data_IF_024548977637
#
_entry.id   IF_024548977637
#
_cell.length_a   1.000
_cell.length_b   1.000
_cell.length_c   1.000
_cell.angle_alpha   90.00
_cell.angle_beta   90.00
_cell.angle_gamma   90.00
#
_symmetry.space_group_name_H-M   'P 1'
#
loop_
_entity.id
_entity.type
_entity.pdbx_description
1 polymer ?
#
# COMPACT_ATOMS: atom_id res chain seq x y z
N UNK A 1 -17.24 5.46 -12.36
CA UNK A 1 -16.98 5.39 -14.03
C UNK A 1 -15.65 4.32 -14.04
N UNK A 2 -15.81 3.01 -13.48
CA UNK A 2 -14.12 2.30 -13.39
C UNK A 2 -14.21 1.26 -14.91
N UNK A 3 -15.84 1.38 -15.13
CA UNK A 3 -15.40 -0.02 -16.26
C UNK A 3 -15.14 0.40 -17.92
N UNK A 4 -14.59 1.78 -17.94
CA UNK A 4 -13.54 2.13 -19.02
C UNK A 4 -12.14 2.04 -19.06
N UNK A 5 -11.50 1.67 -17.57
CA UNK A 5 -10.29 1.66 -17.66
C UNK A 5 -9.44 0.45 -17.97
N UNK A 6 -10.00 -0.78 -18.82
CA UNK A 6 -9.27 -1.93 -18.93
C UNK A 6 -8.63 -2.53 -17.59
N UNK A 7 -8.23 -3.88 -17.85
CA UNK A 7 -7.66 -4.60 -16.66
C UNK A 7 -6.32 -4.22 -16.16
N UNK A 8 -6.52 -3.78 -14.58
CA UNK A 8 -5.28 -3.31 -13.86
C UNK A 8 -3.63 -4.05 -14.58
N UNK A 9 -4.28 -4.98 -14.64
CA UNK A 9 -2.73 -5.52 -14.81
C UNK A 9 -2.23 -6.17 -16.53
N UNK A 10 -2.99 -5.43 -16.86
CA UNK A 10 -2.21 -5.16 -18.22
C UNK A 10 -1.47 -3.85 -18.85
N UNK A 11 -1.15 -2.88 -17.42
CA UNK A 11 -0.79 -2.00 -17.81
C UNK A 11 0.66 -2.57 -17.62
N UNK A 12 2.08 -1.42 -17.96
CA UNK A 12 3.30 -2.49 -17.53
C UNK A 12 3.73 -2.65 -16.32
N UNK A 13 3.38 -1.71 -15.33
CA UNK A 13 3.51 -1.97 -13.75
C UNK A 13 2.36 -2.71 -13.04
N UNK A 14 1.13 -3.15 -14.10
CA UNK A 14 0.55 -4.11 -13.67
C UNK A 14 0.88 -5.55 -13.56
N UNK A 15 1.48 -5.50 -14.70
CA UNK A 15 2.32 -6.90 -15.32
C UNK A 15 3.12 -7.02 -14.13
N UNK A 16 3.93 -6.26 -13.53
CA UNK A 16 5.10 -6.46 -12.51
C UNK A 16 4.40 -7.04 -11.47
N UNK A 17 3.57 -6.46 -10.86
CA UNK A 17 2.68 -6.39 -10.03
C UNK A 17 1.56 -7.50 -9.81
N UNK A 18 1.50 -8.32 -10.40
CA UNK A 18 0.35 -9.69 -11.10
C UNK A 18 1.55 -10.50 -10.70
N UNK A 19 2.73 -10.51 -10.99
CA UNK A 19 3.95 -11.53 -11.10
C UNK A 19 4.52 -11.37 -9.86
N UNK A 20 4.81 -10.37 -8.91
CA UNK A 20 5.22 -10.32 -7.81
C UNK A 20 4.19 -10.32 -6.69
N UNK A 21 3.07 -10.65 -6.90
CA UNK A 21 2.21 -11.09 -5.96
C UNK A 21 1.65 -12.31 -6.51
N UNK A 22 2.29 -13.52 -6.60
CA UNK A 22 1.27 -14.45 -7.45
C UNK A 22 1.54 -15.55 -6.04
N UNK A 23 0.43 -16.26 -5.67
CA UNK A 23 0.45 -16.68 -4.80
C UNK A 23 0.95 -18.16 -4.49
N UNK A 24 2.19 -18.39 -5.61
CA UNK A 24 3.16 -19.45 -5.93
C UNK A 24 4.32 -19.16 -5.50
N UNK A 25 4.80 -18.21 -5.29
CA UNK A 25 6.05 -16.75 -5.03
C UNK A 25 6.27 -18.15 -3.88
N UNK A 26 7.52 -18.25 -2.98
CA UNK A 26 8.27 -18.73 -1.79
C UNK A 26 8.46 -17.81 -1.13
N UNK A 27 9.14 -16.48 -1.99
CA UNK A 27 9.09 -15.05 -0.96
C UNK A 27 9.32 -14.01 -1.95
N UNK A 28 9.08 -12.90 -1.48
CA UNK A 28 9.13 -11.49 -2.21
C UNK A 28 10.29 -11.70 -3.61
N UNK A 29 9.68 -11.42 -3.99
CA UNK A 29 10.58 -10.77 -5.63
C UNK A 29 11.00 -9.74 -5.65
N UNK A 30 12.20 -9.29 -4.79
CA UNK A 30 13.10 -7.94 -4.76
C UNK A 30 13.34 -7.14 -6.16
N UNK A 31 13.56 -7.79 -7.04
CA UNK A 31 13.72 -7.80 -8.18
C UNK A 31 12.38 -6.67 -8.88
N UNK A 32 11.24 -7.96 -9.34
CA UNK A 32 10.20 -7.09 -9.24
C UNK A 32 9.68 -6.34 -8.79
N UNK A 33 9.75 -6.19 -7.18
CA UNK A 33 9.50 -4.96 -6.48
C UNK A 33 10.22 -3.69 -6.57
N UNK A 34 11.70 -3.71 -7.24
CA UNK A 34 11.69 -2.51 -7.65
C UNK A 34 11.91 -1.82 -8.88
N UNK A 35 12.20 -2.92 -9.93
CA UNK A 35 11.43 -2.58 -11.11
C UNK A 35 10.11 -1.82 -10.67
N UNK A 36 9.16 -2.45 -10.32
CA UNK A 36 7.76 -1.84 -9.54
C UNK A 36 7.81 -0.30 -9.89
N UNK A 37 9.22 -0.16 -8.12
CA UNK A 37 9.16 1.41 -8.50
C UNK A 37 10.06 2.21 -9.25
N UNK A 38 10.85 2.13 -10.28
CA UNK A 38 11.16 2.38 -10.94
C UNK A 38 10.35 2.74 -12.15
N UNK A 39 9.05 1.96 -12.33
CA UNK A 39 8.08 2.16 -13.50
C UNK A 39 7.54 2.78 -12.96
N UNK A 40 6.97 3.03 -11.52
CA UNK A 40 6.30 4.19 -10.80
C UNK A 40 6.38 5.88 -11.04
N UNK A 41 7.95 5.77 -10.57
CA UNK A 41 9.16 6.80 -10.98
C UNK A 41 8.96 7.58 -12.07
N UNK A 42 9.26 6.81 -13.21
CA UNK A 42 10.16 6.85 -14.34
C UNK A 42 9.17 7.51 -15.31
N UNK A 43 7.81 6.87 -14.81
CA UNK A 43 6.66 7.00 -16.39
C UNK A 43 5.51 7.77 -15.31
N UNK A 44 4.69 8.58 -16.42
CA UNK A 44 3.63 9.61 -16.09
C UNK A 44 2.60 9.01 -15.53
N UNK A 45 2.01 8.07 -15.94
CA UNK A 45 0.90 6.97 -15.65
C UNK A 45 1.90 6.01 -14.09
N UNK A 46 2.52 5.49 -14.43
CA UNK A 46 2.97 4.37 -13.13
C UNK A 46 2.22 4.07 -11.73
N UNK A 47 2.32 5.95 -11.29
CA UNK A 47 1.70 5.86 -9.90
C UNK A 47 0.30 5.31 -9.87
N UNK A 48 -0.94 5.98 -11.23
CA UNK A 48 -2.02 6.03 -11.29
C UNK A 48 -2.03 3.89 -11.25
N UNK A 49 -1.44 3.63 -12.03
CA UNK A 49 -1.87 2.34 -12.89
C UNK A 49 -1.27 1.38 -11.74
N UNK A 50 -0.36 1.69 -11.12
CA UNK A 50 0.32 1.06 -9.66
C UNK A 50 -1.33 0.92 -8.39
N UNK A 51 -2.06 1.84 -8.46
CA UNK A 51 -2.84 2.13 -7.20
C UNK A 51 -3.82 0.99 -8.14
N UNK A 52 -3.90 1.11 -9.37
CA UNK A 52 -5.37 0.57 -9.65
C UNK A 52 -4.86 -1.28 -9.35
N UNK A 53 -3.74 -1.27 -9.77
CA UNK A 53 -3.42 -3.19 -9.63
C UNK A 53 -3.39 -3.02 -8.17
N UNK A 54 -3.35 -2.68 -7.38
CA UNK A 54 -2.59 -2.75 -6.32
C UNK A 54 -4.25 -3.02 -5.17
N UNK A 55 -4.69 -1.96 -6.25
CA UNK A 55 -6.68 -2.08 -5.24
C UNK A 55 -7.51 -3.66 -6.13
N UNK A 56 -6.45 -3.62 -7.31
CA UNK A 56 -7.13 -5.51 -7.65
C UNK A 56 -6.76 -6.61 -7.15
N UNK A 57 -5.36 -6.59 -6.57
CA UNK A 57 -4.77 -7.41 -5.86
C UNK A 57 -5.30 -7.57 -4.54
N UNK A 58 -5.42 -6.57 -3.52
CA UNK A 58 -5.92 -6.20 -2.68
C UNK A 58 -7.43 -6.22 -2.34
N UNK A 59 -8.23 -5.80 -2.88
CA UNK A 59 -9.98 -5.83 -2.79
C UNK A 59 -10.80 -7.01 -2.76
N UNK A 60 -10.78 -7.82 -1.75
CA UNK A 60 -11.59 -9.15 -1.54
C UNK A 60 -10.80 -10.53 -1.65
N UNK A 61 -9.98 -10.04 -1.45
CA UNK A 61 -8.71 -11.04 -1.94
C UNK A 61 -8.70 -12.37 -0.64
N UNK A 62 -8.94 -13.64 -0.70
CA UNK A 62 -8.86 -14.67 0.36
C UNK A 62 -7.69 -15.25 0.26
N UNK A 63 -6.28 -15.56 -0.32
CA UNK A 63 -5.33 -15.87 -0.90
C UNK A 63 -4.39 -14.96 0.05
N UNK A 64 -4.02 -15.17 1.40
CA UNK A 64 -3.47 -14.15 2.04
C UNK A 64 -2.25 -14.04 1.84
N UNK A 65 -1.63 -14.97 0.99
CA UNK A 65 -0.16 -15.19 0.44
C UNK A 65 0.14 -13.62 -0.40
N UNK A 66 -1.10 -13.74 -1.34
CA UNK A 66 -0.90 -12.78 -2.14
C UNK A 66 -1.12 -11.47 -1.49
N UNK A 67 -1.86 -11.34 -0.80
CA UNK A 67 -2.25 -10.25 0.16
C UNK A 67 -0.71 -9.73 0.73
N UNK A 68 -0.31 -10.43 1.58
CA UNK A 68 1.37 -10.57 1.99
C UNK A 68 2.28 -9.95 1.12
N UNK A 69 2.03 -10.89 0.19
CA UNK A 69 3.09 -10.16 -1.43
C UNK A 69 2.71 -8.38 -1.45
N UNK A 70 1.44 -8.38 -1.76
CA UNK A 70 1.22 -6.76 -1.92
C UNK A 70 1.14 -5.77 -1.20
N UNK A 71 0.96 -5.94 0.40
CA UNK A 71 1.21 -5.46 1.46
C UNK A 71 2.67 -4.86 1.38
N UNK A 72 3.79 -5.93 0.83
CA UNK A 72 5.10 -5.61 0.55
C UNK A 72 4.93 -4.88 -0.24
N UNK A 73 5.15 -5.18 -1.82
CA UNK A 73 5.01 -4.09 -2.42
C UNK A 73 4.84 -2.68 -2.07
N UNK A 74 2.95 -2.41 -1.76
CA UNK A 74 3.06 -1.43 -1.17
C UNK A 74 4.11 -0.64 -0.52
N UNK A 75 4.01 -1.49 1.12
CA UNK A 75 5.43 -0.66 1.95
C UNK A 75 6.75 -0.37 1.07
N UNK A 76 7.41 -1.02 0.01
CA UNK A 76 8.16 -0.93 -1.19
C UNK A 76 8.08 0.40 -1.59
N UNK A 77 7.03 0.52 -2.27
CA UNK A 77 6.76 1.68 -3.30
C UNK A 77 6.54 2.93 -2.00
N UNK A 78 6.25 3.00 -1.19
CA UNK A 78 5.93 3.69 -0.40
C UNK A 78 7.34 4.59 0.20
N UNK A 79 8.22 3.50 0.37
CA UNK A 79 9.67 3.92 0.89
C UNK A 79 10.41 4.22 -0.14
N UNK A 80 9.80 3.47 -1.52
CA UNK A 80 11.32 3.93 -2.53
C UNK A 80 11.04 4.71 -3.49
N UNK A 81 9.19 5.03 -3.44
CA UNK A 81 8.80 6.24 -4.90
C UNK A 81 8.55 7.50 -4.24
N UNK A 82 8.34 8.62 -5.20
CA UNK A 82 8.13 9.71 -4.54
C UNK A 82 6.86 10.40 -4.12
N UNK A 83 6.57 11.52 -4.09
CA UNK A 83 5.16 12.23 -3.88
C UNK A 83 4.52 12.11 -4.57
N UNK A 84 4.25 12.19 -5.99
CA UNK A 84 3.83 11.89 -7.10
C UNK A 84 3.03 10.63 -6.75
N UNK A 85 3.34 9.32 -5.11
CA UNK A 85 2.83 7.87 -5.55
C UNK A 85 2.39 8.34 -4.68
N UNK A 86 2.92 9.00 -3.12
CA UNK A 86 2.67 9.42 -1.74
C UNK A 86 0.59 9.65 -1.91
N UNK A 87 0.45 11.11 -2.43
CA UNK A 87 -0.60 11.74 -2.47
C UNK A 87 -1.90 10.83 -2.85
N UNK A 88 -1.51 10.07 -3.75
CA UNK A 88 -2.39 8.61 -4.13
C UNK A 88 -2.79 7.33 -3.62
N UNK A 89 -1.66 7.13 -2.48
CA UNK A 89 -1.57 6.03 -1.42
C UNK A 89 -1.78 6.66 -0.46
N UNK A 90 -1.90 7.69 0.55
CA UNK A 90 -2.77 8.43 1.73
C UNK A 90 -3.49 8.64 1.68
N UNK A 91 -4.06 8.81 0.31
CA UNK A 91 -5.34 9.37 0.05
C UNK A 91 -6.39 8.83 0.98
N UNK A 92 -7.25 9.27 1.68
CA UNK A 92 -8.30 8.62 2.20
C UNK A 92 -9.12 7.30 1.92
N UNK A 93 -9.67 7.91 0.83
CA UNK A 93 -9.86 6.74 0.40
C UNK A 93 -9.59 5.60 -0.45
N UNK A 94 -8.29 5.72 -0.78
CA UNK A 94 -7.51 4.38 -1.24
C UNK A 94 -7.38 3.66 -0.05
N UNK A 95 -6.65 4.38 1.28
CA UNK A 95 -6.61 3.74 3.07
C UNK A 95 -7.82 3.29 3.14
N UNK A 96 -9.19 3.58 2.98
CA UNK A 96 -10.16 3.12 3.63
C UNK A 96 -11.37 1.94 2.84
N UNK A 97 -11.03 2.36 1.72
CA UNK A 97 -11.84 0.99 0.39
C UNK A 97 -10.25 -0.20 0.27
N UNK A 98 -9.29 -0.49 1.05
CA UNK A 98 -8.23 -1.13 0.71
C UNK A 98 -7.64 -1.20 1.70
N UNK A 99 -7.13 -0.67 2.84
CA UNK A 99 -6.39 -1.26 3.97
C UNK A 99 -7.39 -1.65 4.99
N UNK A 100 -8.48 -0.29 5.65
CA UNK A 100 -9.47 -0.44 6.58
C UNK A 100 -10.36 -1.36 5.96
N UNK A 101 -10.75 -1.88 4.61
CA UNK A 101 -11.14 -3.02 4.18
C UNK A 101 -10.69 -4.25 4.68
N UNK A 102 -9.36 -4.57 4.29
CA UNK A 102 -8.72 -5.68 4.68
C UNK A 102 -8.88 -6.13 6.26
N UNK A 103 -8.76 -4.90 7.36
CA UNK A 103 -8.60 -5.48 8.48
C UNK A 103 -10.17 -5.67 9.44
N UNK A 104 -11.20 -5.51 8.33
CA UNK A 104 -12.70 -5.46 8.67
C UNK A 104 -12.90 -6.69 9.41
N UNK A 105 -14.11 -6.11 10.55
CA UNK A 105 -13.91 -7.65 10.90
C UNK A 105 -14.92 -8.98 10.43
N UNK A 106 -15.69 -8.25 9.16
CA UNK A 106 -16.36 -8.91 7.68
C UNK A 106 -15.36 -9.72 7.20
N UNK A 107 -13.93 -9.36 7.13
CA UNK A 107 -13.28 -10.20 6.26
C UNK A 107 -12.14 -10.91 7.59
N UNK A 108 -12.18 -11.12 8.82
CA UNK A 108 -11.41 -12.09 9.36
C UNK A 108 -9.87 -12.37 8.59
N UNK A 109 -9.30 -11.44 8.67
CA UNK A 109 -8.26 -11.99 8.33
C UNK A 109 -7.14 -12.48 9.40
N UNK A 110 -6.34 -13.21 8.75
CA UNK A 110 -5.23 -13.78 10.52
C UNK A 110 -4.28 -12.59 10.93
N UNK A 111 -4.02 -12.93 12.18
CA UNK A 111 -3.72 -11.89 12.76
C UNK A 111 -2.36 -10.90 11.93
N UNK A 112 -1.54 -11.52 11.22
CA UNK A 112 -0.29 -11.51 11.00
C UNK A 112 -0.82 -10.85 9.73
N UNK A 113 -1.63 -10.75 8.82
CA UNK A 113 -2.09 -9.44 8.03
C UNK A 113 -2.67 -8.66 8.88
N UNK A 114 -3.60 -8.71 9.61
CA UNK A 114 -3.92 -7.69 10.46
C UNK A 114 -2.79 -6.55 11.11
N UNK A 115 -1.79 -6.72 11.40
CA UNK A 115 -0.61 -6.18 12.26
C UNK A 115 0.21 -5.64 11.40
N UNK A 116 0.52 -6.54 10.08
CA UNK A 116 1.16 -5.64 8.69
C UNK A 116 0.36 -4.60 8.29
N UNK A 117 -1.16 -4.66 8.22
CA UNK A 117 -1.69 -3.38 7.71
C UNK A 117 -1.67 -2.20 8.89
N UNK A 118 -2.10 -2.51 10.12
CA UNK A 118 -1.78 -1.84 11.01
C UNK A 118 -0.60 -1.08 11.23
N UNK A 119 0.53 -1.95 11.16
CA UNK A 119 1.78 -1.24 10.92
C UNK A 119 1.86 -0.44 9.74
N UNK A 120 1.25 -0.65 9.19
CA UNK A 120 1.63 0.45 7.14
C UNK A 120 1.18 1.22 7.59
N UNK A 121 -0.67 1.38 8.48
CA UNK A 121 -1.20 2.52 8.36
C UNK A 121 -0.31 3.68 9.62
N UNK A 122 0.14 3.39 10.40
CA UNK A 122 0.67 3.88 11.73
C UNK A 122 2.07 4.57 11.39
N UNK A 123 3.11 3.68 11.03
CA UNK A 123 4.04 4.14 10.24
C UNK A 123 4.22 5.47 9.18
N UNK A 124 2.68 5.38 8.07
CA UNK A 124 2.73 6.45 7.10
C UNK A 124 1.64 7.30 7.40
N UNK A 125 1.14 7.39 8.63
CA UNK A 125 0.91 8.33 9.47
C UNK A 125 1.62 9.17 10.54
N UNK A 126 2.73 8.85 11.12
CA UNK A 126 4.03 9.49 11.53
C UNK A 126 5.06 9.96 10.69
N UNK A 127 5.03 9.06 9.52
CA UNK A 127 5.93 9.64 8.24
C UNK A 127 5.19 11.02 7.14
N UNK A 128 4.13 11.14 7.20
CA UNK A 128 3.04 12.54 6.76
C UNK A 128 2.69 13.32 7.57
N UNK A 129 2.62 12.81 8.62
CA UNK A 129 1.97 13.77 9.72
C UNK A 129 2.24 15.55 9.11
N UNK A 130 3.71 15.86 8.90
CA UNK A 130 4.24 17.26 8.88
C UNK A 130 3.79 17.46 6.96
N UNK A 131 3.11 16.69 6.37
CA UNK A 131 2.39 16.91 4.75
C UNK A 131 1.73 16.79 4.74
N UNK A 132 1.06 18.66 4.35
CA UNK A 132 -0.44 18.95 4.64
C UNK A 132 -1.26 18.39 3.84
N UNK A 133 -0.79 18.07 2.36
CA UNK A 133 -1.47 17.10 1.45
C UNK A 133 -1.65 15.09 1.50
N UNK A 134 -1.04 14.64 2.49
CA UNK A 134 -0.55 13.28 2.63
C UNK A 134 -1.59 13.37 4.34
N UNK A 135 -2.56 13.93 4.90
CA UNK A 135 -2.59 13.94 5.98
C UNK A 135 -4.16 13.05 6.22
N UNK A 136 -4.32 12.29 4.84
CA UNK A 136 -5.46 11.06 4.67
C UNK A 136 -5.50 10.15 5.69
N UNK A 137 -4.05 9.46 5.69
CA UNK A 137 -3.63 8.37 6.43
C UNK A 137 -4.16 8.85 7.61
N UNK A 138 -3.14 10.07 8.12
CA UNK A 138 -3.25 10.58 10.19
C UNK A 138 -5.01 10.60 9.85
N UNK A 139 -5.77 10.96 9.61
CA UNK A 139 -7.22 10.96 10.17
C UNK A 139 -7.57 9.76 10.15
N UNK A 140 -7.26 8.73 9.53
CA UNK A 140 -7.74 6.88 9.91
C UNK A 140 -6.92 6.65 10.37
N UNK A 141 -5.65 6.72 11.16
CA UNK A 141 -4.95 6.31 12.20
C UNK A 141 -5.28 6.30 13.43
N UNK A 142 -5.75 7.94 13.88
CA UNK A 142 -6.89 8.71 14.45
C UNK A 142 -7.64 8.63 15.11
N UNK A 143 -8.70 8.16 13.49
CA UNK A 143 -10.24 7.52 13.90
C UNK A 143 -10.09 5.99 14.37
N UNK A 144 -9.17 5.35 13.60
CA UNK A 144 -8.84 3.81 14.64
C UNK A 144 -8.67 3.80 15.93
N UNK A 145 -7.56 4.51 16.58
CA UNK A 145 -7.63 5.00 17.58
C UNK A 145 -8.66 4.88 18.43
N UNK A 146 -9.30 6.00 17.83
CA UNK A 146 -10.62 6.85 18.82
C UNK A 146 -11.95 5.45 19.30
N UNK A 147 -11.68 4.55 18.18
CA UNK A 147 -12.40 3.95 18.18
C UNK A 147 -11.92 2.16 18.36
N UNK A 148 -10.69 2.41 19.32
CA UNK A 148 -9.99 1.31 20.28
C UNK A 148 -9.07 0.49 19.87
N UNK A 149 -9.09 0.64 18.51
CA UNK A 149 -8.11 -0.39 17.90
C UNK A 149 -6.88 0.05 17.92
N UNK A 150 -6.49 -1.21 18.59
CA UNK A 150 -5.03 -1.61 19.32
C UNK A 150 -3.91 -1.45 18.35
N UNK A 151 -2.94 -0.77 18.13
CA UNK A 151 -1.56 -0.77 17.20
C UNK A 151 -0.40 -1.61 17.61
N UNK A 152 0.41 -2.27 16.76
CA UNK A 152 1.21 -3.10 16.93
C UNK A 152 2.29 -2.42 17.75
N UNK A 153 3.58 -2.38 18.69
CA UNK A 153 4.73 -1.79 19.03
C UNK A 153 5.28 -0.94 17.90
N UNK A 154 5.57 -0.17 17.51
CA UNK A 154 6.62 0.98 16.71
C UNK A 154 7.35 0.09 16.93
N UNK A 155 8.37 -0.74 15.78
CA UNK A 155 9.46 -1.10 15.32
C UNK A 155 10.19 0.05 14.85
N UNK A 156 11.10 0.45 15.66
CA UNK A 156 11.97 1.39 15.63
C UNK A 156 12.97 1.30 14.03
N UNK A 157 13.19 -0.05 13.67
CA UNK A 157 14.04 -0.02 12.80
C UNK A 157 13.34 -0.18 11.23
N UNK A 158 11.76 -0.05 11.00
CA UNK A 158 10.95 -0.06 10.75
C UNK A 158 10.81 1.78 9.98
N UNK A 159 11.33 2.28 10.65
CA UNK A 159 11.09 4.30 10.81
C UNK A 159 12.46 4.74 10.05
N UNK A 160 12.74 3.88 9.22
CA UNK A 160 13.96 4.77 7.70
C UNK A 160 13.41 5.63 7.71
N UNK A 161 13.83 7.28 7.68
CA UNK A 161 13.35 8.59 7.66
C UNK A 161 13.23 8.35 5.94
N UNK A 162 11.65 8.39 5.34
CA UNK A 162 11.25 8.58 4.17
C UNK A 162 11.82 10.09 3.74
N UNK A 163 12.90 10.12 3.23
CA UNK A 163 13.30 11.02 2.81
C UNK A 163 12.64 11.12 1.03
N UNK A 164 12.11 12.26 1.39
CA UNK A 164 11.20 13.21 0.04
C UNK A 164 12.27 14.18 -0.46
N UNK A 165 12.98 14.17 -1.22
CA UNK A 165 13.96 15.08 -1.61
C UNK A 165 12.91 16.41 -2.16
N UNK A 166 13.08 17.53 -1.61
CA UNK A 166 12.65 18.70 -2.51
C UNK A 166 12.87 19.48 -3.64
N UNK A 167 12.61 18.99 -4.78
CA UNK A 167 12.53 19.73 -6.03
C UNK A 167 11.86 20.77 -6.23
#
# INVERSE_FOLDING_TARGET
>A
MEFLLGNPFSTPVGQCLEKATDGSLQSEDWTLNMEICDIINETEEGPKDAIRALKKRLNGNRNYREVMLALTVLETCVKNCGHRFHILVANRDFIDSVLVKIISPKNNPPTIVQDKVLALIQAWADAFRSSPDLTGVVHIYEELKRKGVEFPMADLDALSPIHTPQR
#
